data_IF_865919531323
#
_entry.id   IF_865919531323
#
_cell.length_a   1.000
_cell.length_b   1.000
_cell.length_c   1.000
_cell.angle_alpha   90.00
_cell.angle_beta   90.00
_cell.angle_gamma   90.00
#
_symmetry.space_group_name_H-M   'P 1'
#
loop_
_entity.id
_entity.type
_entity.pdbx_description
1 polymer ?
#
# COMPACT_ATOMS: atom_id res chain seq x y z
N UNK A 1 33.35 -4.69 1.71
CA UNK A 1 32.42 -3.99 0.71
C UNK A 1 32.75 -4.54 -0.36
N UNK A 2 31.20 -5.19 -0.84
CA UNK A 2 30.98 -6.00 -1.94
C UNK A 2 30.22 -5.33 -2.93
N UNK A 3 30.87 -4.89 -4.14
CA UNK A 3 29.95 -3.82 -5.23
C UNK A 3 29.29 -2.76 -5.08
N UNK A 4 30.41 -1.66 -4.01
CA UNK A 4 29.94 -0.42 -3.38
C UNK A 4 29.55 -1.01 -1.99
N UNK A 5 28.63 -1.47 -1.83
CA UNK A 5 27.75 -1.88 -0.43
C UNK A 5 28.53 -2.67 0.83
N UNK A 6 28.29 -1.67 1.86
CA UNK A 6 28.91 -2.25 2.89
C UNK A 6 28.13 -3.21 3.86
N UNK A 7 28.52 -4.28 3.66
CA UNK A 7 28.37 -5.44 4.68
C UNK A 7 28.82 -5.49 6.01
N UNK A 8 27.51 -5.66 7.05
CA UNK A 8 28.51 -5.28 8.63
C UNK A 8 27.74 -6.99 9.09
N UNK A 9 29.45 -7.07 9.14
CA UNK A 9 28.85 -8.36 10.00
C UNK A 9 27.92 -8.71 11.45
N UNK A 10 27.54 -7.49 11.83
CA UNK A 10 26.15 -7.55 12.73
C UNK A 10 25.23 -7.01 12.07
N UNK A 11 24.01 -8.13 12.47
CA UNK A 11 24.16 -8.93 13.02
C UNK A 11 24.09 -10.05 11.84
N UNK A 12 24.65 -11.24 12.81
CA UNK A 12 25.41 -12.39 11.94
C UNK A 12 24.18 -13.36 11.30
N UNK A 13 24.15 -13.77 10.09
CA UNK A 13 22.92 -14.24 9.37
C UNK A 13 22.99 -15.24 10.10
N UNK A 14 21.53 -16.45 10.36
CA UNK A 14 21.67 -18.02 10.07
C UNK A 14 20.01 -18.56 9.18
N UNK A 15 20.95 -18.61 7.68
CA UNK A 15 20.24 -19.16 6.69
C UNK A 15 20.10 -20.38 6.91
N UNK A 16 18.59 -20.93 7.02
CA UNK A 16 18.10 -22.47 6.66
C UNK A 16 18.58 -22.91 5.39
N UNK A 17 18.25 -24.23 4.90
CA UNK A 17 18.60 -24.49 3.79
C UNK A 17 17.74 -24.03 2.23
N UNK A 18 18.78 -23.42 1.66
CA UNK A 18 18.30 -23.28 0.51
C UNK A 18 17.91 -24.01 -0.48
N UNK A 19 16.54 -24.22 -0.60
CA UNK A 19 15.73 -25.25 -1.72
C UNK A 19 15.67 -24.52 -2.94
N UNK A 20 16.00 -25.24 -3.84
CA UNK A 20 15.99 -24.88 -4.85
C UNK A 20 15.36 -25.88 -6.12
N UNK A 21 14.04 -25.73 -6.42
CA UNK A 21 12.95 -26.37 -7.17
C UNK A 21 12.86 -26.06 -9.01
N UNK A 22 12.80 -27.10 -9.62
CA UNK A 22 12.60 -27.17 -10.96
C UNK A 22 10.90 -26.70 -11.34
N UNK A 23 10.18 -26.58 -10.43
CA UNK A 23 8.86 -26.32 -10.34
C UNK A 23 8.38 -24.29 -10.41
N UNK A 24 7.05 -24.46 -10.42
CA UNK A 24 6.35 -22.76 -10.79
C UNK A 24 5.87 -22.99 -8.83
N UNK A 25 5.87 -23.61 -7.96
CA UNK A 25 5.51 -23.80 -6.48
C UNK A 25 6.51 -22.54 -6.25
N UNK A 26 6.16 -21.48 -4.97
CA UNK A 26 6.85 -21.05 -4.23
C UNK A 26 7.97 -21.35 -3.15
N UNK A 27 9.22 -21.66 -4.01
CA UNK A 27 10.55 -21.79 -3.22
C UNK A 27 10.49 -20.64 -1.97
N UNK A 28 9.74 -20.85 -1.10
CA UNK A 28 10.24 -20.40 0.16
C UNK A 28 11.52 -20.37 0.81
N UNK A 29 12.20 -19.78 2.01
CA UNK A 29 12.90 -19.78 2.79
C UNK A 29 13.31 -18.91 3.90
N UNK A 30 13.36 -19.22 5.18
CA UNK A 30 13.42 -18.57 6.25
C UNK A 30 15.18 -18.07 6.60
N UNK A 31 15.85 -17.02 6.83
CA UNK A 31 16.91 -16.77 7.61
C UNK A 31 16.41 -16.21 8.87
N UNK A 32 17.13 -16.39 9.70
CA UNK A 32 17.31 -16.33 11.33
C UNK A 32 18.02 -15.77 11.94
N UNK A 33 17.85 -15.19 13.35
CA UNK A 33 18.77 -14.56 14.49
C UNK A 33 18.13 -13.69 15.07
N UNK A 34 19.07 -12.42 15.45
CA UNK A 34 19.07 -11.02 16.68
C UNK A 34 19.04 -10.08 15.39
N UNK A 35 17.75 -9.11 16.20
CA UNK A 35 17.77 -7.98 15.82
C UNK A 35 18.82 -6.93 16.46
N UNK A 36 19.63 -6.90 16.19
CA UNK A 36 21.21 -5.71 17.06
C UNK A 36 21.17 -4.75 16.08
N UNK A 37 21.05 -4.42 14.80
CA UNK A 37 21.63 -3.38 13.84
C UNK A 37 20.50 -2.16 14.18
N UNK A 38 20.87 -0.60 14.29
CA UNK A 38 20.43 0.41 14.21
C UNK A 38 19.48 0.43 12.53
N UNK A 39 19.91 0.05 11.52
CA UNK A 39 19.60 0.03 10.18
C UNK A 39 18.35 -0.72 9.80
N UNK A 40 17.56 -1.91 11.18
CA UNK A 40 16.12 -2.56 10.86
C UNK A 40 15.40 -2.33 12.18
N UNK A 41 15.30 -1.55 12.63
CA UNK A 41 14.43 -1.70 14.01
C UNK A 41 13.38 -2.03 14.09
N UNK A 42 12.64 -2.97 14.95
CA UNK A 42 11.32 -3.34 15.32
C UNK A 42 10.27 -2.61 14.97
N UNK A 43 10.46 -1.17 15.44
CA UNK A 43 9.39 0.16 14.92
C UNK A 43 9.18 0.38 13.74
N UNK A 44 9.95 0.18 12.59
CA UNK A 44 10.21 -0.03 11.40
C UNK A 44 9.83 -1.00 10.25
N UNK A 45 9.86 -2.16 11.40
CA UNK A 45 9.22 -3.72 10.73
C UNK A 45 7.89 -3.28 11.10
N UNK A 46 7.41 -3.07 11.92
CA UNK A 46 5.64 -2.83 12.27
C UNK A 46 5.26 -1.98 11.75
N UNK A 47 5.86 -0.95 11.18
CA UNK A 47 5.63 0.47 9.93
C UNK A 47 5.70 -0.25 8.54
N UNK A 48 5.57 -1.58 8.62
CA UNK A 48 5.71 -1.75 7.14
C UNK A 48 6.86 -1.35 6.10
N UNK A 49 7.89 -0.94 6.29
CA UNK A 49 9.06 -0.15 5.90
C UNK A 49 9.89 -0.85 5.04
N UNK A 50 9.93 -2.35 5.12
CA UNK A 50 10.63 -3.60 4.87
C UNK A 50 9.28 -4.20 3.46
N UNK A 51 7.96 -4.04 3.54
CA UNK A 51 7.31 -4.95 2.66
C UNK A 51 7.68 -4.96 1.07
N UNK A 52 8.05 -6.23 1.00
CA UNK A 52 8.08 -6.20 -0.60
C UNK A 52 9.82 -5.30 -0.66
N UNK A 53 10.48 -5.50 0.08
CA UNK A 53 12.04 -5.16 0.25
C UNK A 53 12.89 -6.76 -0.48
N UNK A 54 13.50 -6.54 -1.22
CA UNK A 54 14.20 -7.16 -2.25
C UNK A 54 15.87 -7.44 -1.60
N UNK A 55 15.96 -8.72 -1.13
CA UNK A 55 17.39 -9.19 -0.76
C UNK A 55 18.32 -9.81 -1.53
N UNK A 56 19.27 -9.71 -1.74
CA UNK A 56 19.78 -10.62 -2.61
C UNK A 56 21.22 -11.02 -1.46
N UNK A 57 21.38 -12.60 -1.77
CA UNK A 57 22.62 -13.24 -1.04
C UNK A 57 23.73 -13.36 -1.65
N UNK A 58 24.86 -13.69 -1.35
CA UNK A 58 25.99 -13.56 -1.69
C UNK A 58 26.95 -14.64 -0.46
N UNK A 59 27.54 -15.78 -1.10
CA UNK A 59 28.17 -16.30 0.21
C UNK A 59 29.48 -16.01 -0.01
N UNK A 60 30.18 -15.64 1.10
CA UNK A 60 31.27 -15.17 1.83
C UNK A 60 31.55 -15.99 3.44
N UNK A 61 32.92 -16.08 4.11
CA UNK A 61 32.66 -17.09 5.25
C UNK A 61 33.03 -16.10 6.29
N UNK A 62 31.84 -16.03 6.90
CA UNK A 62 32.20 -14.84 8.59
C UNK A 62 30.93 -16.33 9.64
N UNK A 63 31.12 -15.88 11.37
CA UNK A 63 30.25 -16.19 12.24
C UNK A 63 28.87 -15.33 12.44
N UNK A 64 28.14 -15.79 13.75
CA UNK A 64 26.71 -15.58 14.12
C UNK A 64 26.76 -14.54 14.61
N UNK A 65 25.31 -14.12 14.58
CA UNK A 65 23.95 -13.65 15.25
C UNK A 65 23.02 -12.64 14.78
N UNK A 66 21.70 -13.28 14.06
CA UNK A 66 20.96 -11.92 13.19
C UNK A 66 19.52 -12.43 12.49
N UNK A 67 18.34 -11.49 12.96
CA UNK A 67 17.17 -11.67 12.67
C UNK A 67 16.45 -13.05 11.61
N UNK A 68 14.81 -13.19 12.30
CA UNK A 68 14.11 -13.90 11.38
C UNK A 68 13.39 -13.36 10.09
N UNK A 69 13.53 -13.82 8.93
CA UNK A 69 12.71 -13.63 8.43
C UNK A 69 12.32 -14.53 7.05
N UNK A 70 11.41 -14.79 6.36
CA UNK A 70 10.69 -15.01 5.13
C UNK A 70 10.94 -14.39 3.93
N UNK A 71 11.65 -15.41 2.97
CA UNK A 71 12.19 -15.27 1.91
C UNK A 71 11.05 -15.56 0.76
N UNK A 72 10.41 -15.30 -0.34
CA UNK A 72 9.32 -15.25 -1.12
C UNK A 72 10.38 -15.41 -2.27
N UNK A 73 10.13 -16.97 -2.76
CA UNK A 73 11.06 -16.54 -3.83
C UNK A 73 9.96 -16.06 -5.67
N UNK A 74 10.75 -15.70 -6.74
CA UNK A 74 9.90 -14.93 -8.08
C UNK A 74 8.61 -15.56 -8.33
N UNK A 75 8.48 -17.04 -7.99
CA UNK A 75 7.21 -17.51 -8.82
C UNK A 75 6.08 -17.38 -8.04
N UNK A 76 6.04 -16.88 -6.77
CA UNK A 76 4.89 -16.21 -5.93
C UNK A 76 3.83 -15.36 -6.80
N UNK A 77 4.52 -14.32 -7.93
CA UNK A 77 4.18 -13.57 -8.77
C UNK A 77 3.37 -14.49 -10.14
N UNK A 78 2.95 -15.78 -9.73
CA UNK A 78 2.67 -16.57 -10.97
C UNK A 78 1.33 -17.10 -9.75
N UNK A 79 0.85 -16.84 -8.66
CA UNK A 79 0.43 -17.54 -7.85
C UNK A 79 -0.82 -16.65 -7.63
N UNK A 80 -0.90 -16.02 -8.11
CA UNK A 80 -2.03 -14.38 -8.45
C UNK A 80 -2.99 -14.85 -9.17
N UNK A 81 -4.41 -14.51 -9.15
CA UNK A 81 -4.95 -14.51 -10.21
C UNK A 81 -5.15 -13.81 -11.98
N UNK A 82 -4.87 -14.97 -12.67
CA UNK A 82 -4.35 -14.43 -14.21
C UNK A 82 -5.80 -13.51 -14.68
N UNK A 83 -7.11 -13.84 -14.27
CA UNK A 83 -8.18 -13.08 -14.92
C UNK A 83 -8.99 -12.20 -13.45
N UNK A 84 -9.76 -11.16 -14.03
CA UNK A 84 -10.36 -10.08 -12.93
C UNK A 84 -12.16 -11.18 -12.54
N UNK A 85 -11.94 -10.82 -11.43
CA UNK A 85 -13.36 -11.44 -10.98
C UNK A 85 -14.76 -10.68 -11.67
N UNK A 86 -16.00 -10.79 -11.50
CA UNK A 86 -17.06 -9.45 -12.04
C UNK A 86 -17.22 -8.79 -10.73
N UNK A 87 -17.40 -7.52 -10.90
CA UNK A 87 -17.92 -6.65 -9.69
C UNK A 87 -18.76 -5.38 -10.28
N UNK A 88 -19.28 -5.24 -9.27
CA UNK A 88 -20.02 -3.93 -9.10
C UNK A 88 -19.60 -2.54 -9.27
N UNK A 89 -18.33 -2.77 -8.54
CA UNK A 89 -17.23 -1.96 -8.19
C UNK A 89 -16.09 -1.80 -9.38
N UNK A 90 -15.78 -0.58 -9.50
CA UNK A 90 -14.72 -0.12 -10.59
C UNK A 90 -13.49 -0.91 -10.11
N UNK A 91 -13.02 -1.86 -11.00
CA UNK A 91 -11.54 -2.68 -10.48
C UNK A 91 -9.88 -2.01 -10.92
N UNK A 92 -10.66 -0.53 -11.48
CA UNK A 92 -9.54 -0.11 -11.89
C UNK A 92 -8.82 1.39 -10.49
N UNK A 93 -7.74 1.24 -11.12
CA UNK A 93 -7.27 2.62 -9.41
C UNK A 93 -7.21 3.77 -9.91
N UNK A 94 -7.81 4.68 -9.34
CA UNK A 94 -7.77 6.06 -9.75
C UNK A 94 -6.47 6.84 -10.65
N UNK A 95 -6.52 6.93 -11.83
CA UNK A 95 -5.70 7.60 -12.58
C UNK A 95 -4.79 6.57 -13.44
N UNK A 96 -5.11 5.35 -13.04
CA UNK A 96 -4.57 4.11 -13.86
C UNK A 96 -4.47 4.20 -15.50
N UNK A 97 -3.72 3.57 -15.86
CA UNK A 97 -4.03 3.78 -17.32
C UNK A 97 -5.64 2.76 -17.56
N UNK A 98 -6.22 2.20 -17.12
CA UNK A 98 -7.83 1.59 -17.15
C UNK A 98 -8.75 2.25 -17.11
N UNK A 99 -8.60 3.43 -15.97
CA UNK A 99 -8.98 4.69 -15.38
C UNK A 99 -9.08 5.81 -16.30
N UNK A 100 -7.73 6.50 -16.75
CA UNK A 100 -7.29 7.38 -17.48
C UNK A 100 -7.77 9.18 -16.76
N UNK A 101 -8.33 9.29 -15.59
CA UNK A 101 -8.57 10.05 -15.05
C UNK A 101 -6.98 10.64 -14.94
N UNK A 102 -7.17 12.01 -15.05
CA UNK A 102 -5.73 13.30 -14.72
C UNK A 102 -5.71 13.45 -13.17
N UNK A 103 -4.81 13.10 -13.07
CA UNK A 103 -4.30 13.60 -11.68
C UNK A 103 -3.91 14.78 -11.27
N UNK A 104 -3.56 15.57 -12.24
CA UNK A 104 -3.61 17.04 -12.17
C UNK A 104 -4.44 17.23 -11.76
N UNK A 105 -4.09 18.18 -10.41
CA UNK A 105 -5.17 18.84 -10.05
C UNK A 105 -5.73 18.29 -8.50
N UNK A 106 -6.12 16.80 -8.70
CA UNK A 106 -6.26 16.21 -7.61
C UNK A 106 -5.58 15.06 -6.72
N UNK A 107 -4.02 15.87 -6.96
CA UNK A 107 -3.08 15.73 -5.87
C UNK A 107 -2.03 16.68 -5.58
N UNK A 108 -2.09 16.89 -3.76
CA UNK A 108 -1.93 18.13 -3.77
C UNK A 108 -1.36 18.16 -2.24
N UNK A 109 -0.29 18.56 -2.33
CA UNK A 109 0.64 19.25 -1.33
C UNK A 109 -0.09 20.07 -0.35
N UNK A 110 0.00 19.40 1.02
CA UNK A 110 -0.49 20.38 2.09
C UNK A 110 0.52 19.76 3.57
N UNK A 111 0.77 20.60 4.48
CA UNK A 111 1.12 20.41 5.67
C UNK A 111 -0.12 20.33 6.82
N UNK A 112 0.80 19.29 7.63
CA UNK A 112 -0.05 18.95 9.15
C UNK A 112 -0.04 19.82 10.10
N UNK A 113 -1.42 20.56 10.55
CA UNK A 113 -1.49 21.62 11.54
C UNK A 113 -1.48 20.84 12.57
N UNK A 114 -2.03 19.77 13.11
CA UNK A 114 -2.42 19.21 14.25
C UNK A 114 -2.55 17.71 13.57
N UNK A 115 -2.44 16.91 14.68
CA UNK A 115 -3.20 15.39 14.51
C UNK A 115 -3.08 14.59 15.62
N UNK A 116 -4.27 13.73 16.03
CA UNK A 116 -4.59 13.14 17.17
C UNK A 116 -5.49 11.35 16.35
N UNK A 117 -4.74 10.65 17.07
CA UNK A 117 -4.77 9.02 16.92
C UNK A 117 -5.17 9.28 14.68
N UNK A 118 -6.52 8.89 14.65
CA UNK A 118 -6.47 8.74 13.08
C UNK A 118 -6.51 10.17 12.47
N UNK A 119 -7.08 10.99 13.01
CA UNK A 119 -7.75 12.32 12.42
C UNK A 119 -6.34 13.40 12.52
N UNK A 120 -6.63 14.06 11.21
CA UNK A 120 -5.03 14.96 10.99
C UNK A 120 -6.11 15.72 10.78
N UNK A 121 -5.23 17.04 10.91
CA UNK A 121 -6.14 18.70 10.27
C UNK A 121 -5.11 19.03 9.64
N UNK A 122 -5.49 19.81 7.98
CA UNK A 122 -4.26 19.71 7.32
C UNK A 122 -4.46 21.54 7.33
N UNK A 123 -3.62 22.30 6.50
CA UNK A 123 -3.23 23.93 6.12
C UNK A 123 -4.00 24.31 4.97
N UNK A 124 -4.85 23.04 4.26
CA UNK A 124 -5.52 23.25 2.92
C UNK A 124 -6.80 22.26 3.04
N UNK A 125 -8.21 22.92 2.52
CA UNK A 125 -9.16 22.33 2.81
C UNK A 125 -9.03 21.46 1.76
N UNK A 126 -10.21 20.17 1.23
CA UNK A 126 -10.45 19.41 0.78
C UNK A 126 -11.32 19.92 -0.76
N UNK A 127 -10.37 20.07 -1.92
CA UNK A 127 -11.24 20.50 -3.06
C UNK A 127 -12.56 20.09 -3.30
N UNK A 128 -13.62 18.86 -2.87
CA UNK A 128 -14.81 18.47 -3.18
C UNK A 128 -14.76 17.81 -1.91
N UNK A 129 -16.57 17.83 -1.24
CA UNK A 129 -17.11 17.15 -0.11
C UNK A 129 -16.75 15.87 0.02
N UNK A 130 -16.08 15.37 1.24
CA UNK A 130 -15.61 14.30 1.23
C UNK A 130 -14.60 13.89 0.00
N UNK A 131 -13.95 14.91 -0.32
CA UNK A 131 -13.44 14.24 -1.73
C UNK A 131 -11.59 13.68 -1.66
N UNK A 132 -11.03 13.37 -0.05
CA UNK A 132 -9.71 12.25 -0.11
C UNK A 132 -10.42 11.03 0.12
N UNK A 133 -12.03 10.56 0.43
CA UNK A 133 -12.17 9.08 1.16
C UNK A 133 -12.04 8.24 -0.12
N UNK A 134 -11.06 7.37 0.67
CA UNK A 134 -10.65 6.01 -0.67
C UNK A 134 -9.38 6.88 -1.20
N UNK A 135 -8.84 7.87 -1.04
CA UNK A 135 -7.49 8.56 -1.26
C UNK A 135 -6.69 7.83 -0.51
N UNK A 136 -5.27 8.35 -0.77
CA UNK A 136 -4.13 8.66 0.02
C UNK A 136 -2.97 9.66 0.05
N UNK A 137 -2.37 9.39 1.13
CA UNK A 137 -1.66 10.58 1.78
C UNK A 137 -0.23 10.01 2.06
N UNK A 138 0.68 10.65 1.74
CA UNK A 138 2.07 10.15 1.35
C UNK A 138 3.00 11.29 2.04
N UNK A 139 3.94 10.57 3.33
CA UNK A 139 4.65 11.61 4.16
C UNK A 139 5.65 11.93 3.68
N UNK A 140 5.88 13.22 3.81
CA UNK A 140 7.58 13.38 3.13
C UNK A 140 8.77 13.84 3.95
N UNK A 141 7.62 13.87 5.55
CA UNK A 141 8.96 14.36 6.42
C UNK A 141 8.47 13.76 8.09
N UNK A 142 9.46 13.80 9.59
CA UNK A 142 8.97 13.51 10.21
C UNK A 142 9.66 11.84 10.33
N UNK A 143 9.22 10.96 11.54
CA UNK A 143 9.44 9.66 11.50
C UNK A 143 8.63 9.00 10.53
N UNK A 144 7.64 9.70 10.02
CA UNK A 144 6.77 8.78 8.85
C UNK A 144 7.36 8.78 7.65
N UNK A 145 8.29 9.32 7.45
CA UNK A 145 8.64 9.96 5.83
C UNK A 145 8.75 8.76 4.69
N UNK A 146 8.05 8.76 3.84
CA UNK A 146 7.91 7.40 2.72
C UNK A 146 7.08 6.55 3.08
N UNK A 147 6.45 6.10 4.48
CA UNK A 147 5.21 5.82 4.30
C UNK A 147 4.13 6.43 3.89
N UNK A 148 2.87 5.85 3.49
CA UNK A 148 1.83 5.98 2.79
C UNK A 148 0.66 5.59 3.80
N UNK A 149 -0.75 6.68 4.08
CA UNK A 149 -2.01 5.93 4.96
C UNK A 149 -2.94 6.24 3.91
N UNK A 150 -4.04 5.14 3.84
CA UNK A 150 -5.18 5.17 3.53
C UNK A 150 -6.02 6.07 3.76
N UNK A 151 -6.73 7.36 3.15
CA UNK A 151 -7.87 7.85 3.67
C UNK A 151 -9.08 7.36 4.21
N UNK A 152 -10.04 7.58 5.06
CA UNK A 152 -11.04 6.98 5.21
C UNK A 152 -12.12 8.10 4.90
N UNK A 153 -12.24 8.89 5.16
CA UNK A 153 -13.03 10.45 5.07
C UNK A 153 -12.28 11.68 5.13
N UNK A 154 -13.02 13.03 4.67
CA UNK A 154 -12.31 13.82 4.99
C UNK A 154 -13.88 14.97 5.07
N UNK A 155 -13.65 15.98 5.88
CA UNK A 155 -14.09 17.50 6.16
C UNK A 155 -13.87 18.14 6.17
N UNK A 156 -13.82 19.51 5.33
CA UNK A 156 -12.82 20.65 5.39
C UNK A 156 -11.48 20.23 5.16
N UNK A 157 -10.90 20.91 6.22
CA UNK A 157 -9.43 20.46 6.39
C UNK A 157 -8.95 19.43 7.21
N UNK A 158 -9.71 18.75 7.48
CA UNK A 158 -9.92 17.56 8.69
C UNK A 158 -9.67 16.41 7.32
N UNK A 159 -9.12 15.57 7.92
CA UNK A 159 -8.42 14.47 7.26
C UNK A 159 -8.63 12.82 8.03
N UNK A 160 -9.54 11.98 7.88
CA UNK A 160 -9.65 10.75 9.21
C UNK A 160 -8.71 9.93 8.42
N UNK A 161 -7.97 8.76 9.01
CA UNK A 161 -6.99 8.23 7.61
C UNK A 161 -7.74 6.50 8.70
N UNK A 162 -7.37 5.92 8.14
CA UNK A 162 -8.07 3.97 7.80
C UNK A 162 -7.67 3.73 9.01
N UNK A 163 -6.48 3.67 9.62
CA UNK A 163 -5.36 3.36 10.70
C UNK A 163 -4.72 4.65 11.50
N UNK A 164 -4.00 4.27 12.34
CA UNK A 164 -3.46 5.73 13.00
C UNK A 164 -1.88 5.23 12.04
N UNK A 165 -1.29 6.88 12.40
CA UNK A 165 -0.14 7.02 12.00
C UNK A 165 1.04 6.01 12.75
N UNK A 166 1.91 5.15 11.43
CA UNK A 166 2.96 4.18 12.28
C UNK A 166 3.95 4.97 13.54
N UNK A 167 4.12 6.37 13.72
CA UNK A 167 4.83 7.24 14.63
C UNK A 167 3.90 8.14 14.34
N UNK A 168 4.64 8.76 15.59
CA UNK A 168 3.92 10.61 16.08
C UNK A 168 4.39 11.10 15.11
N UNK A 169 3.02 12.27 14.46
CA UNK A 169 3.45 13.45 13.85
C UNK A 169 3.66 14.79 14.20
N UNK A 170 4.80 15.37 13.98
CA UNK A 170 5.12 16.73 14.12
C UNK A 170 4.75 17.39 13.29
N UNK A 171 3.93 18.81 14.05
CA UNK A 171 2.86 19.53 13.14
C UNK A 171 4.05 20.17 11.84
N UNK A 172 3.55 20.85 11.33
CA UNK A 172 4.51 21.50 9.95
C UNK A 172 4.91 20.29 9.16
N UNK A 173 4.94 19.19 9.26
CA UNK A 173 5.16 17.73 8.31
C UNK A 173 4.66 18.20 7.05
N UNK A 174 5.36 18.36 5.41
CA UNK A 174 4.61 18.16 4.68
C UNK A 174 4.06 16.51 3.60
N UNK A 175 2.67 16.81 3.62
CA UNK A 175 2.29 15.53 2.86
C UNK A 175 1.84 15.70 1.66
N UNK A 176 1.32 14.85 1.03
CA UNK A 176 0.91 14.83 -0.35
C UNK A 176 0.01 13.83 -0.31
N UNK A 177 -1.52 14.04 -0.88
CA UNK A 177 -2.66 13.94 -0.49
C UNK A 177 -3.12 13.63 -2.01
N UNK A 178 -3.79 12.81 -2.74
CA UNK A 178 -4.40 12.09 -3.12
C UNK A 178 -5.70 11.97 -2.92
N UNK A 179 -6.71 13.00 -4.23
CA UNK A 179 -8.54 11.96 -4.19
C UNK A 179 -8.44 10.76 -4.03
N UNK A 180 -9.62 10.95 -3.56
CA UNK A 180 -10.09 9.04 -3.65
C UNK A 180 -10.96 8.74 -4.71
N UNK A 181 -11.49 7.35 -4.97
CA UNK A 181 -12.61 7.07 -5.75
C UNK A 181 -13.31 5.79 -4.95
N UNK A 182 -14.36 6.02 -4.28
CA UNK A 182 -15.29 5.20 -4.08
C UNK A 182 -15.80 3.75 -5.01
N UNK A 183 -15.30 3.56 -5.80
CA UNK A 183 -15.55 3.13 -7.14
C UNK A 183 -17.06 2.66 -7.81
N UNK A 184 -17.61 3.91 -7.19
CA UNK A 184 -19.49 3.88 -7.62
C UNK A 184 -19.19 4.46 -9.55
N UNK A 185 -20.22 3.72 -10.35
CA UNK A 185 -20.58 4.30 -11.30
C UNK A 185 -21.13 5.63 -11.55
N UNK A 186 -22.17 5.70 -10.03
CA UNK A 186 -22.43 7.07 -10.19
C UNK A 186 -21.32 8.50 -10.03
N UNK A 187 -20.36 8.11 -8.95
CA UNK A 187 -18.90 8.92 -8.63
C UNK A 187 -18.14 8.99 -9.71
N UNK A 188 -17.85 7.94 -10.57
CA UNK A 188 -17.19 7.66 -11.77
C UNK A 188 -17.95 9.23 -12.54
N UNK A 189 -19.38 8.92 -13.43
CA UNK A 189 -20.12 9.41 -13.84
C UNK A 189 -19.89 11.12 -13.65
N UNK A 190 -20.47 11.65 -12.74
CA UNK A 190 -20.75 12.86 -12.23
C UNK A 190 -19.08 13.52 -11.65
N UNK A 191 -18.22 13.13 -10.80
CA UNK A 191 -17.54 13.60 -10.37
C UNK A 191 -16.20 13.53 -11.05
N UNK A 192 -15.65 12.74 -11.99
CA UNK A 192 -14.88 12.46 -12.76
C UNK A 192 -15.39 12.56 -14.50
N UNK A 193 -16.31 12.51 -14.58
CA UNK A 193 -16.71 12.32 -15.61
C UNK A 193 -16.34 11.24 -17.06
N UNK A 194 -16.18 10.40 -16.53
CA UNK A 194 -15.25 9.27 -17.22
C UNK A 194 -16.10 7.44 -16.73
N UNK A 195 -17.32 7.69 -16.80
CA UNK A 195 -17.84 6.54 -17.35
C UNK A 195 -17.92 5.46 -18.16
N UNK A 196 -17.08 6.19 -19.21
CA UNK A 196 -16.55 5.54 -20.66
C UNK A 196 -14.98 4.37 -20.17
N UNK A 197 -14.60 4.69 -19.03
CA UNK A 197 -13.17 4.03 -17.93
C UNK A 197 -13.56 3.24 -17.07
N UNK A 198 -15.37 3.11 -16.55
CA UNK A 198 -15.58 2.37 -15.57
C UNK A 198 -15.33 1.00 -15.83
N UNK A 199 -14.15 0.13 -15.05
CA UNK A 199 -13.74 -1.36 -15.23
C UNK A 199 -14.95 -2.27 -13.83
N UNK A 200 -16.08 -2.01 -14.34
CA UNK A 200 -17.15 -2.98 -13.24
C UNK A 200 -18.09 -3.18 -14.05
N UNK A 201 -19.03 -4.04 -13.31
CA UNK A 201 -20.54 -4.31 -14.03
C UNK A 201 -21.67 -4.13 -12.83
N UNK A 202 -21.82 -2.70 -13.13
CA UNK A 202 -22.60 -1.99 -11.85
C UNK A 202 -23.67 -2.86 -11.28
N UNK A 203 -24.40 -3.73 -13.03
CA UNK A 203 -26.01 -3.74 -13.65
C UNK A 203 -25.57 -5.34 -13.53
N UNK A 204 -25.03 -6.15 -13.25
CA UNK A 204 -25.02 -7.22 -13.38
C UNK A 204 -25.78 -8.15 -12.34
N UNK A 205 -26.97 -8.84 -12.54
CA UNK A 205 -27.51 -9.50 -11.43
C UNK A 205 -26.98 -10.43 -10.89
N UNK A 206 -27.38 -10.32 -9.75
CA UNK A 206 -26.64 -11.37 -8.35
C UNK A 206 -27.33 -12.98 -9.13
N UNK A 207 -26.58 -13.96 -8.36
CA UNK A 207 -27.44 -15.65 -8.03
C UNK A 207 -29.08 -15.11 -8.09
N UNK A 208 -29.21 -14.37 -7.11
CA UNK A 208 -30.63 -14.43 -6.43
C UNK A 208 -31.81 -13.80 -7.41
N UNK A 209 -31.67 -13.35 -8.65
CA UNK A 209 -31.85 -13.21 -9.63
C UNK A 209 -31.92 -13.96 -10.70
N UNK A 210 -31.14 -14.92 -10.60
CA UNK A 210 -31.43 -16.54 -11.63
C UNK A 210 -32.36 -17.73 -10.61
N UNK A 211 -32.39 -17.00 -9.79
CA UNK A 211 -33.33 -18.21 -9.20
C UNK A 211 -34.95 -17.58 -9.13
N UNK A 212 -35.43 -16.35 -9.43
CA UNK A 212 -36.57 -15.70 -9.72
C UNK A 212 -37.25 -15.97 -10.66
N UNK A 213 -38.41 -17.37 -10.30
CA UNK A 213 -39.42 -17.80 -11.10
C UNK A 213 -40.34 -16.19 -11.75
N UNK A 214 -40.76 -16.22 -12.88
CA UNK A 214 -41.50 -15.08 -13.17
C UNK A 214 -42.74 -15.52 -13.04
N UNK A 215 -43.44 -14.91 -12.01
CA UNK A 215 -44.60 -14.74 -11.77
C UNK A 215 -45.35 -14.84 -10.34
N UNK A 216 -45.21 -14.14 -9.52
CA UNK A 216 -45.27 -13.69 -7.89
C UNK A 216 -45.32 -12.13 -7.44
#
# INVERSE_FOLDING_TARGET
MIDGLIHRAAPGMTPSAVARSDGLEADTMEIGGALTSAAIGEADLIAGRWDGARVMLTAVEAGDIGFTAELTGVTVALQRPVVEETSAGCRATLGDWRCRVAMLGRRRFARVVASADRVLTLDAVEPVANGYAGGTLRWFGGRNAGLASAIAASEGAVVTLRSAPAFAVTPGVLVDVIEGCDKTLATCAGRFANAANFRGEPFLPGIDLLTRYPGG
#
